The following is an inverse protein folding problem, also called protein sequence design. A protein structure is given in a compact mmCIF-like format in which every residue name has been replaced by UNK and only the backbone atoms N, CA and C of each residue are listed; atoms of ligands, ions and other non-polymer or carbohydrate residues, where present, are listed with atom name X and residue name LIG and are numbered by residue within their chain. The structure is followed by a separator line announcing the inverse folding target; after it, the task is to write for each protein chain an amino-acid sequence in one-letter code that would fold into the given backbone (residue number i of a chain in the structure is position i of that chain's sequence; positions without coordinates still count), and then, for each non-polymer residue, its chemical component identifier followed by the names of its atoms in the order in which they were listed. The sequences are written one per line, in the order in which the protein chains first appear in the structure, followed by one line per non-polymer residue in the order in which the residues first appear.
data_IF_563926755523
#
_entry.id   IF_563926755523
#
_cell.length_a   1.000
_cell.length_b   1.000
_cell.length_c   1.000
_cell.angle_alpha   90.00
_cell.angle_beta   90.00
_cell.angle_gamma   90.00
#
_symmetry.space_group_name_H-M   'P 1'
#
loop_
_entity.id
_entity.type
_entity.pdbx_description
1 polymer ?
#
# COMPACT_ATOMS: atom_id res chain seq x y z
N UNK A 1 -4.65 -3.89 39.23
CA UNK A 1 -3.45 -3.10 38.66
C UNK A 1 -3.66 -3.25 37.52
N UNK A 2 -4.63 -3.01 35.91
CA UNK A 2 -4.27 -3.33 34.66
C UNK A 2 -3.12 -2.03 34.25
N UNK A 3 -2.29 -2.91 34.03
CA UNK A 3 -1.09 -2.30 32.76
C UNK A 3 -1.98 -1.69 31.17
N UNK A 4 -2.40 -0.17 31.46
CA UNK A 4 -2.56 0.22 29.54
C UNK A 4 -1.23 0.79 29.45
N UNK A 5 -0.86 -0.11 28.47
CA UNK A 5 0.36 -0.12 27.67
C UNK A 5 -0.69 0.73 26.28
N UNK A 6 -0.71 1.85 25.92
CA UNK A 6 -1.49 2.79 24.55
C UNK A 6 -0.87 2.57 23.47
N UNK A 7 0.19 1.66 22.90
CA UNK A 7 0.75 1.60 21.73
C UNK A 7 0.38 0.68 20.77
N UNK A 8 -0.89 -0.14 20.82
CA UNK A 8 -0.79 -1.24 19.99
C UNK A 8 -2.47 -0.79 18.78
N UNK A 9 -1.84 0.20 18.45
CA UNK A 9 -3.19 0.50 16.86
C UNK A 9 -2.48 -0.18 15.87
N UNK A 10 -2.40 -1.60 15.38
CA UNK A 10 -2.50 -1.81 14.15
C UNK A 10 -3.74 -3.12 14.53
N UNK A 11 -5.07 -2.64 14.06
CA UNK A 11 -6.18 -2.97 13.77
C UNK A 11 -6.13 -3.76 12.33
N UNK A 12 -5.78 -4.62 11.64
CA UNK A 12 -5.93 -5.81 10.77
C UNK A 12 -5.22 -6.54 10.59
N UNK A 13 -5.17 -7.38 11.26
CA UNK A 13 -4.44 -8.55 11.72
C UNK A 13 -2.75 -8.65 11.78
N UNK A 14 -2.33 -9.59 12.81
CA UNK A 14 -0.77 -9.89 12.61
C UNK A 14 -0.28 -10.71 11.65
N UNK A 15 -1.15 -10.68 10.14
CA UNK A 15 -0.29 -11.71 9.25
C UNK A 15 0.25 -10.94 8.11
N UNK A 16 1.46 -11.98 8.16
CA UNK A 16 1.79 -11.63 7.25
C UNK A 16 1.41 -12.19 5.24
N UNK A 17 1.63 -11.77 4.67
CA UNK A 17 0.73 -12.25 3.49
C UNK A 17 1.98 -12.33 2.47
N UNK A 18 2.52 -13.33 1.74
CA UNK A 18 3.60 -13.55 0.81
C UNK A 18 3.01 -13.42 -0.57
N UNK A 19 3.95 -12.21 -1.48
CA UNK A 19 3.38 -12.33 -2.64
C UNK A 19 4.57 -11.98 -3.27
N UNK A 20 3.89 -12.55 -4.51
CA UNK A 20 4.91 -11.98 -5.81
C UNK A 20 4.76 -10.80 -6.45
N UNK A 21 6.15 -9.90 -6.58
CA UNK A 21 5.97 -8.78 -7.44
C UNK A 21 5.72 -8.89 -8.47
N UNK A 22 4.59 -8.11 -9.30
CA UNK A 22 4.52 -8.22 -10.75
C UNK A 22 4.90 -7.11 -11.52
N UNK A 23 5.19 -7.42 -12.71
CA UNK A 23 5.11 -6.12 -13.76
C UNK A 23 3.49 -5.68 -13.69
N UNK A 24 3.74 -3.98 -13.96
CA UNK A 24 2.50 -3.24 -14.00
C UNK A 24 3.27 -2.40 -14.80
N UNK A 25 2.22 -1.17 -14.83
CA UNK A 25 2.64 -0.16 -16.51
C UNK A 25 3.21 0.58 -15.71
N UNK A 26 4.25 0.95 -15.25
CA UNK A 26 5.47 1.59 -14.71
C UNK A 26 4.90 2.89 -14.23
N UNK A 27 3.54 3.74 -14.45
CA UNK A 27 3.04 5.03 -14.05
C UNK A 27 3.49 5.40 -13.17
N UNK A 28 3.73 5.14 -12.11
CA UNK A 28 4.16 5.50 -10.79
C UNK A 28 5.78 6.22 -10.75
N UNK A 29 6.25 5.69 -11.66
CA UNK A 29 7.78 6.23 -11.69
C UNK A 29 7.80 7.37 -12.47
N UNK A 30 6.74 7.88 -13.78
CA UNK A 30 7.01 8.80 -14.18
C UNK A 30 6.56 9.86 -13.02
N UNK A 31 5.93 10.23 -12.32
CA UNK A 31 5.92 10.82 -10.69
C UNK A 31 6.70 10.69 -9.53
N UNK A 32 7.63 9.98 -9.71
CA UNK A 32 8.71 9.80 -8.77
C UNK A 32 7.85 8.60 -7.53
N UNK A 33 6.60 8.08 -7.83
CA UNK A 33 6.32 6.69 -6.89
C UNK A 33 5.94 5.73 -7.36
N UNK A 34 7.24 5.11 -7.77
CA UNK A 34 7.37 3.78 -7.74
C UNK A 34 6.53 2.48 -6.55
N UNK A 35 5.71 1.56 -7.13
CA UNK A 35 4.82 1.32 -6.59
C UNK A 35 5.32 -0.47 -6.91
N UNK A 36 5.33 -1.57 -6.03
CA UNK A 36 4.98 -2.82 -6.04
C UNK A 36 3.81 -3.25 -6.58
N UNK A 37 3.45 -3.87 -7.92
CA UNK A 37 2.05 -4.45 -8.30
C UNK A 37 2.20 -5.64 -7.92
N UNK A 38 1.35 -6.32 -6.86
CA UNK A 38 0.87 -7.42 -6.22
C UNK A 38 -0.79 -8.17 -7.25
N UNK A 39 -0.82 -9.02 -6.61
CA UNK A 39 -2.02 -9.97 -7.21
C UNK A 39 -3.11 -9.54 -6.24
N UNK A 40 -4.25 -9.02 -7.24
CA UNK A 40 -5.13 -8.28 -6.16
C UNK A 40 -6.12 -9.36 -5.48
N UNK A 41 -6.25 -10.21 -5.92
CA UNK A 41 -6.64 -11.86 -4.90
C UNK A 41 -5.95 -11.98 -3.62
N UNK A 42 -5.01 -11.39 -3.24
CA UNK A 42 -4.06 -11.67 -1.82
C UNK A 42 -5.04 -11.10 -1.21
N UNK A 43 -6.12 -10.03 -1.74
CA UNK A 43 -6.57 -9.05 -0.55
C UNK A 43 -7.92 -9.84 0.01
N UNK A 44 -7.88 -9.29 1.30
CA UNK A 44 -8.37 -10.12 2.47
C UNK A 44 -9.91 -10.59 2.02
N UNK A 45 -11.26 -11.69 1.85
CA UNK A 45 -12.35 -11.81 1.35
C UNK A 45 -13.12 -10.34 2.41
N UNK A 46 -12.71 -10.45 3.55
CA UNK A 46 -13.46 -9.86 4.44
C UNK A 46 -13.73 -8.09 4.67
N UNK A 47 -12.29 -7.71 3.95
CA UNK A 47 -11.86 -6.13 3.44
C UNK A 47 -12.26 -5.90 2.22
N UNK A 48 -13.30 -6.71 1.20
CA UNK A 48 -12.91 -6.50 -0.37
C UNK A 48 -13.94 -5.48 -0.31
N UNK A 49 -15.02 -5.10 0.59
CA UNK A 49 -15.97 -3.88 0.94
C UNK A 49 -15.51 -2.25 0.69
N UNK A 50 -14.47 -2.86 0.95
CA UNK A 50 -13.28 -1.37 2.25
C UNK A 50 -12.09 -1.00 0.93
N UNK A 51 -12.29 -0.83 0.00
CA UNK A 51 -11.18 -0.47 -0.90
C UNK A 51 -10.79 0.92 -0.36
N UNK A 52 -9.12 1.51 -0.24
CA UNK A 52 -8.74 2.84 -0.30
C UNK A 52 -7.32 2.12 0.11
N UNK A 53 -6.63 3.63 0.82
CA UNK A 53 -5.02 3.17 1.06
C UNK A 53 -4.99 2.84 2.29
N UNK A 54 -4.02 2.13 2.78
CA UNK A 54 -3.72 1.64 4.22
C UNK A 54 -2.30 1.65 4.31
N UNK A 55 -2.17 1.64 5.62
CA UNK A 55 -0.61 1.45 5.97
C UNK A 55 -0.37 -0.10 5.56
N UNK A 56 1.09 -0.01 5.72
CA UNK A 56 1.54 -1.70 5.71
C UNK A 56 3.06 -1.85 5.87
N UNK A 57 3.28 -2.79 6.61
CA UNK A 57 4.55 -2.79 6.92
C UNK A 57 5.02 -3.91 6.03
N UNK A 58 6.24 -4.11 5.54
CA UNK A 58 6.62 -4.56 4.39
C UNK A 58 8.37 -5.42 4.65
N UNK A 59 8.65 -6.11 4.28
CA UNK A 59 9.73 -7.15 4.35
C UNK A 59 10.44 -7.73 2.85
N UNK A 60 11.59 -7.24 2.89
CA UNK A 60 12.46 -7.61 1.68
C UNK A 60 13.42 -7.76 2.00
N UNK A 61 13.98 -8.89 1.49
CA UNK A 61 15.71 -9.59 1.60
C UNK A 61 15.90 -9.40 3.12
N UNK A 62 15.05 -9.61 4.07
CA UNK A 62 15.15 -9.72 4.98
C UNK A 62 15.19 -7.94 6.36
N UNK A 63 14.90 -7.09 5.30
CA UNK A 63 14.53 -5.75 6.24
C UNK A 63 13.13 -5.23 6.05
N UNK A 64 12.53 -4.23 6.58
CA UNK A 64 11.52 -4.15 7.24
C UNK A 64 11.49 -2.61 6.82
N UNK A 65 10.71 -1.91 5.91
CA UNK A 65 9.95 -1.42 5.63
C UNK A 65 8.70 -0.69 6.02
N UNK A 66 8.21 0.22 5.99
CA UNK A 66 6.84 1.18 5.61
C UNK A 66 6.39 0.82 4.36
N UNK A 67 5.37 0.63 4.38
CA UNK A 67 4.47 1.11 2.86
C UNK A 67 3.24 1.97 3.00
N UNK A 68 2.49 2.62 2.09
CA UNK A 68 1.79 3.08 1.69
C UNK A 68 0.67 1.74 0.78
N UNK A 69 -0.42 0.75 1.18
CA UNK A 69 -0.80 -0.12 0.41
C UNK A 69 -2.30 0.54 -0.35
N UNK A 70 -2.50 0.37 -1.40
CA UNK A 70 -3.70 0.64 -1.83
C UNK A 70 -4.31 -0.59 -2.55
N UNK A 71 -5.85 -0.97 -1.87
CA UNK A 71 -6.51 -1.41 -2.91
C UNK A 71 -7.54 -0.91 -3.48
N UNK A 72 -8.23 -1.27 -4.16
CA UNK A 72 -9.18 -0.19 -5.28
C UNK A 72 -9.28 -0.10 -6.57
N UNK A 73 -9.83 0.34 -7.65
CA UNK A 73 -9.71 0.50 -8.94
C UNK A 73 -8.84 1.43 -8.98
N UNK A 74 -8.62 1.28 -10.49
CA UNK A 74 -7.51 2.29 -11.03
C UNK A 74 -8.18 3.63 -11.37
N UNK A 75 -8.42 4.81 -10.61
CA UNK A 75 -8.93 5.53 -10.96
C UNK A 75 -8.41 6.33 -12.43
N UNK A 76 -7.10 6.75 -11.87
CA UNK A 76 -6.47 7.49 -13.19
C UNK A 76 -6.58 7.09 -14.62
N UNK A 77 -6.80 5.49 -14.50
CA UNK A 77 -7.26 5.14 -16.21
C UNK A 77 -8.74 4.33 -16.31
N UNK A 78 -9.58 4.44 -15.30
CA UNK A 78 -10.67 4.47 -15.06
C UNK A 78 -10.96 2.99 -15.35
N UNK A 79 -10.41 2.76 -14.29
CA UNK A 79 -10.29 0.60 -14.81
C UNK A 79 -11.42 0.20 -13.72
N UNK A 80 -12.12 -1.11 -14.09
CA UNK A 80 -13.20 -0.98 -13.25
C UNK A 80 -12.49 -2.34 -12.38
N UNK A 81 -11.42 -2.99 -12.63
CA UNK A 81 -11.18 -4.07 -12.01
C UNK A 81 -10.18 -3.37 -10.72
N UNK A 82 -10.22 -4.12 -9.30
CA UNK A 82 -9.27 -3.83 -8.35
C UNK A 82 -7.55 -4.19 -8.56
N UNK A 83 -7.18 -3.42 -8.40
CA UNK A 83 -5.59 -3.47 -8.52
C UNK A 83 -4.83 -3.67 -6.94
N UNK A 84 -3.89 -4.39 -6.56
CA UNK A 84 -2.90 -4.18 -5.15
C UNK A 84 -1.95 -3.41 -5.44
N UNK A 85 -1.51 -2.39 -5.17
CA UNK A 85 -0.44 -1.45 -5.04
C UNK A 85 0.16 -1.32 -3.72
N UNK A 86 1.63 -1.20 -3.85
CA UNK A 86 2.31 -0.99 -2.03
C UNK A 86 3.34 0.18 -3.07
N UNK A 87 3.39 1.33 -2.58
CA UNK A 87 4.35 2.43 -2.68
C UNK A 87 5.17 1.99 -1.09
N UNK A 88 6.70 1.28 -1.26
CA UNK A 88 7.77 1.29 0.03
C UNK A 88 8.26 2.72 -0.01
N UNK A 89 8.30 2.84 1.21
CA UNK A 89 8.93 4.30 1.60
C UNK A 89 10.29 3.77 1.65
N UNK A 90 11.00 4.84 1.67
CA UNK A 90 12.63 4.73 2.01
C UNK A 90 13.27 3.38 1.21
N UNK A 91 12.35 3.08 -0.14
CA UNK A 91 12.80 1.93 -0.82
C UNK A 91 13.71 2.02 -2.60
N UNK A 92 14.65 2.65 -2.78
CA UNK A 92 14.80 2.74 -4.27
C UNK A 92 15.56 1.02 -4.67
N UNK A 93 14.75 -0.29 -5.12
CA UNK A 93 15.38 -1.21 -5.77
C UNK A 93 14.04 -1.79 -6.47
N UNK A 94 14.72 -2.27 -7.74
CA UNK A 94 13.75 -3.01 -8.44
C UNK A 94 13.54 -4.48 -8.17
N UNK A 95 12.78 -4.82 -7.76
CA UNK A 95 12.24 -6.46 -7.29
C UNK A 95 11.10 -7.36 -7.68
N UNK A 96 11.27 -6.80 -9.11
CA UNK A 96 10.42 -7.67 -10.00
C UNK A 96 10.56 -9.14 -9.72
N UNK A 97 9.50 -9.98 -9.66
CA UNK A 97 9.54 -11.84 -10.33
C UNK A 97 10.41 -12.19 -9.00
N UNK A 98 10.27 -11.23 -7.50
CA UNK A 98 10.40 -11.59 -6.46
C UNK A 98 9.82 -11.81 -5.40
N UNK A 99 9.72 -12.19 -4.32
CA UNK A 99 8.71 -12.53 -3.34
C UNK A 99 8.93 -11.70 -2.39
N UNK A 100 7.68 -10.91 -2.00
CA UNK A 100 7.85 -9.88 -0.71
C UNK A 100 6.70 -10.35 0.00
N UNK A 101 6.99 -9.72 1.73
CA UNK A 101 5.80 -10.60 2.55
C UNK A 101 5.49 -9.02 3.23
N UNK A 102 4.13 -8.70 3.23
CA UNK A 102 3.50 -7.18 3.51
C UNK A 102 2.30 -7.90 5.11
N UNK A 103 2.27 -6.69 5.30
CA UNK A 103 1.02 -6.65 6.57
C UNK A 103 -0.12 -5.60 5.95
N UNK A 104 -0.87 -5.70 6.57
CA UNK A 104 -2.06 -4.62 6.31
C UNK A 104 -1.85 -4.02 7.75
N UNK A 105 -1.91 -2.73 7.52
CA UNK A 105 -2.09 -2.01 8.47
C UNK A 105 -3.34 -0.88 8.63
N UNK A 106 -3.01 0.15 9.30
CA UNK A 106 -4.07 0.96 9.44
C UNK A 106 -4.67 1.78 7.84
N UNK A 107 -6.11 2.06 8.12
CA UNK A 107 -7.28 2.58 7.04
C UNK A 107 -6.39 4.20 7.11
N UNK A 108 -6.20 4.50 5.82
CA UNK A 108 -5.50 6.02 5.76
C UNK A 108 -6.60 6.95 5.35
N UNK A 109 -7.37 6.44 3.72
CA UNK A 109 -8.46 7.44 2.88
C UNK A 109 -9.08 6.25 2.04
N UNK A 110 -10.45 6.92 1.73
CA UNK A 110 -11.00 5.70 0.57
C UNK A 110 -10.48 6.20 -0.92
N UNK A 111 -10.86 5.55 -1.80
CA UNK A 111 -10.44 5.88 -3.09
C UNK A 111 -10.45 7.38 -3.42
N UNK A 112 -9.66 8.17 -4.25
CA UNK A 112 -9.99 9.28 -4.86
C UNK A 112 -9.78 10.01 -6.36
N UNK A 113 -10.93 10.14 -7.09
CA UNK A 113 -10.70 10.84 -8.31
C UNK A 113 -9.84 11.84 -8.55
N UNK A 114 -8.56 12.15 -9.08
CA UNK A 114 -7.99 12.84 -9.74
C UNK A 114 -7.75 13.40 -11.06
N UNK A 115 -8.15 14.35 -11.47
CA UNK A 115 -8.16 15.22 -12.58
C UNK A 115 -6.66 15.42 -13.01
N UNK A 116 -5.93 15.24 -12.64
CA UNK A 116 -4.31 15.34 -13.10
C UNK A 116 -3.02 14.33 -12.56
N UNK A 117 -2.29 13.79 -13.13
CA UNK A 117 -1.35 13.23 -12.53
C UNK A 117 -0.59 13.99 -11.72
N UNK A 118 -0.75 15.84 -11.13
CA UNK A 118 0.24 16.67 -10.13
C UNK A 118 -0.70 16.25 -8.95
N UNK A 119 -2.43 16.15 -9.48
CA UNK A 119 -2.71 16.56 -7.75
C UNK A 119 -2.99 14.78 -7.15
N UNK A 120 -2.50 13.38 -8.45
CA UNK A 120 -2.40 12.17 -7.55
C UNK A 120 -0.91 12.72 -6.99
N UNK A 121 -0.07 12.93 -7.28
CA UNK A 121 1.33 12.89 -6.08
C UNK A 121 0.96 13.92 -5.33
N UNK A 122 0.46 15.12 -5.23
CA UNK A 122 0.41 15.67 -4.47
C UNK A 122 -0.19 15.15 -3.58
N UNK A 123 -1.50 14.05 -3.59
CA UNK A 123 -2.11 12.82 -2.54
C UNK A 123 -1.31 11.75 -2.32
N UNK A 124 -0.84 11.15 -2.98
CA UNK A 124 0.45 10.30 -2.78
C UNK A 124 1.64 10.75 -1.92
N UNK A 125 1.97 11.74 -1.87
CA UNK A 125 2.72 12.09 -0.74
C UNK A 125 2.64 12.73 0.41
N UNK A 126 1.02 13.21 0.63
CA UNK A 126 0.32 12.92 1.85
C UNK A 126 -0.09 11.88 2.41
N UNK A 127 -0.02 10.61 1.62
CA UNK A 127 -0.15 9.30 1.84
C UNK A 127 0.81 8.84 2.72
N UNK A 128 1.89 9.16 2.13
CA UNK A 128 3.60 8.68 2.30
C UNK A 128 3.33 9.69 4.10
N UNK A 129 2.94 10.40 4.27
CA UNK A 129 3.34 11.52 5.25
C UNK A 129 2.11 10.86 6.36
N UNK A 130 0.88 10.87 6.18
CA UNK A 130 0.02 10.06 7.45
C UNK A 130 0.63 8.77 7.72
N UNK A 131 1.21 7.94 6.56
CA UNK A 131 1.88 6.90 6.84
C UNK A 131 3.05 6.57 7.63
N UNK A 132 3.77 7.54 7.68
CA UNK A 132 5.33 8.03 8.14
C UNK A 132 5.13 8.25 9.66
N UNK A 133 3.82 9.07 9.85
CA UNK A 133 3.57 9.85 11.14
C UNK A 133 2.26 9.52 12.61
N UNK A 134 1.32 8.82 11.60
CA UNK A 134 0.33 8.65 12.25
C UNK A 134 0.14 6.82 12.60
N UNK A 135 1.18 5.87 11.53
CA UNK A 135 0.78 4.60 12.17
C UNK A 135 2.12 3.89 13.06
#
# INVERSE_FOLDING_TARGET
MINTDPTTTFEHSNTWICATVLHGDQVGRTINFPSLNLAAALWPTHLQNKPGVYSAKVRIGGKKYLGALYFGPRLVKGETHNVLEIHVLDFAADVYDQTVEFQIGKFIRPPLDFVSLEGLKEQLVEDVWQVRNKV
#
